data_IF_275502964426
#
_entry.id   IF_275502964426
#
_cell.length_a   1.000
_cell.length_b   1.000
_cell.length_c   1.000
_cell.angle_alpha   90.00
_cell.angle_beta   90.00
_cell.angle_gamma   90.00
#
_symmetry.space_group_name_H-M   'P 1'
#
loop_
_entity.id
_entity.type
_entity.pdbx_description
1 polymer ?
#
# COMPACT_ATOMS: atom_id res chain seq x y z
N UNK A 1 14.96 -15.09 6.84
CA UNK A 1 14.41 -15.50 5.74
C UNK A 1 13.98 -13.75 5.59
N UNK A 2 13.86 -13.27 3.65
CA UNK A 2 13.45 -12.10 3.44
C UNK A 2 12.03 -12.49 2.75
N UNK A 3 11.01 -11.50 3.56
CA UNK A 3 9.83 -11.87 3.13
C UNK A 3 9.77 -11.25 1.64
N UNK A 4 10.41 -10.51 1.18
CA UNK A 4 10.36 -10.11 0.00
C UNK A 4 10.60 -11.51 -1.14
N UNK A 5 11.10 -11.98 -0.45
CA UNK A 5 11.40 -13.41 -1.46
C UNK A 5 10.56 -14.42 -2.20
N UNK A 6 9.81 -13.49 -1.20
CA UNK A 6 8.19 -14.52 -1.70
C UNK A 6 6.99 -13.84 -2.51
N UNK A 7 7.80 -12.71 -2.94
CA UNK A 7 6.37 -11.95 -4.04
C UNK A 7 7.10 -12.30 -4.84
N UNK A 8 5.82 -12.15 -6.25
CA UNK A 8 6.02 -12.20 -7.74
C UNK A 8 6.87 -11.14 -8.08
N UNK A 9 7.39 -10.67 -8.93
CA UNK A 9 7.90 -9.40 -9.59
C UNK A 9 6.69 -8.56 -9.34
N UNK A 10 5.99 -8.81 -10.01
CA UNK A 10 4.88 -7.80 -9.96
C UNK A 10 4.25 -7.34 -8.68
N UNK A 11 4.56 -7.95 -7.68
CA UNK A 11 3.91 -7.53 -5.84
C UNK A 11 5.19 -6.69 -5.70
N UNK A 12 6.15 -6.99 -6.23
CA UNK A 12 7.74 -6.44 -5.34
C UNK A 12 7.78 -4.89 -6.52
N UNK A 13 6.99 -4.88 -7.45
CA UNK A 13 7.02 -3.19 -8.06
C UNK A 13 6.22 -2.55 -7.55
N UNK A 14 5.20 -3.27 -6.87
CA UNK A 14 3.72 -2.40 -6.42
C UNK A 14 4.50 -2.04 -4.94
N UNK A 15 4.96 -3.12 -4.48
CA UNK A 15 6.03 -2.55 -3.39
C UNK A 15 6.94 -1.47 -3.12
N UNK A 16 7.50 -0.99 -4.27
CA UNK A 16 8.73 -0.68 -4.50
C UNK A 16 8.00 0.72 -4.64
N UNK A 17 6.33 0.94 -5.61
CA UNK A 17 5.85 1.81 -5.97
C UNK A 17 5.47 2.66 -4.46
N UNK A 18 4.73 1.69 -3.42
CA UNK A 18 4.32 2.35 -2.39
C UNK A 18 5.58 2.95 -1.66
N UNK A 19 6.78 2.09 -1.52
CA UNK A 19 7.78 3.11 -0.65
C UNK A 19 8.29 4.23 -0.75
N UNK A 20 8.21 4.28 -2.17
CA UNK A 20 8.74 5.20 -2.98
C UNK A 20 7.86 6.79 -2.63
N UNK A 21 6.52 6.32 -2.78
CA UNK A 21 5.66 7.30 -2.09
C UNK A 21 5.58 7.93 -0.72
N UNK A 22 5.85 6.64 0.12
CA UNK A 22 5.80 6.49 1.83
C UNK A 22 3.59 6.97 2.19
N UNK A 23 3.35 7.21 2.16
CA UNK A 23 1.76 7.44 2.70
C UNK A 23 1.06 7.76 0.74
N UNK A 24 0.37 6.30 0.08
CA UNK A 24 -0.22 6.41 -0.97
C UNK A 24 -1.75 6.59 -0.85
N UNK A 25 -2.44 7.17 -1.70
CA UNK A 25 -4.15 7.09 -1.74
C UNK A 25 -4.19 5.87 -2.58
N UNK A 26 -5.20 4.80 -1.73
CA UNK A 26 -5.30 3.76 -2.90
C UNK A 26 -6.07 4.10 -4.46
N UNK A 27 -6.64 5.53 -4.22
CA UNK A 27 -7.23 6.20 -5.37
C UNK A 27 -6.08 6.55 -6.64
N UNK A 28 -5.13 6.52 -5.88
CA UNK A 28 -3.44 7.00 -6.76
C UNK A 28 -3.01 6.00 -7.56
N UNK A 29 -3.22 4.60 -6.93
CA UNK A 29 -2.56 3.40 -7.26
C UNK A 29 -3.07 2.69 -8.48
N UNK A 30 -2.72 2.71 -9.53
CA UNK A 30 -3.59 1.97 -10.65
C UNK A 30 -4.23 0.93 -10.50
N UNK A 31 -5.40 0.59 -10.70
CA UNK A 31 -6.31 -0.17 -10.12
C UNK A 31 -5.37 -2.03 -10.61
N UNK A 32 -4.92 -1.75 -11.99
CA UNK A 32 -3.81 -3.26 -11.70
C UNK A 32 -3.24 -3.37 -10.62
N UNK A 33 -2.70 -2.57 -9.63
CA UNK A 33 -1.84 -3.01 -9.11
C UNK A 33 -2.39 -2.90 -7.53
N UNK A 34 -3.92 -3.02 -7.15
CA UNK A 34 -4.34 -3.42 -6.81
C UNK A 34 -4.91 -4.51 -6.22
N UNK A 35 -4.84 -5.51 -6.89
CA UNK A 35 -4.48 -7.05 -6.57
C UNK A 35 -3.11 -7.12 -5.87
N UNK A 36 -2.18 -6.79 -5.66
CA UNK A 36 -1.19 -7.25 -5.20
C UNK A 36 -1.05 -6.33 -3.75
N UNK A 37 -2.01 -5.46 -3.36
CA UNK A 37 -1.95 -4.94 -2.10
C UNK A 37 -2.71 -6.03 -1.04
N UNK A 38 -3.49 -6.52 -1.13
CA UNK A 38 -4.20 -8.04 -0.34
C UNK A 38 -2.76 -8.67 0.36
N UNK A 39 -2.22 -8.93 -0.95
CA UNK A 39 -1.22 -10.14 -0.68
C UNK A 39 0.17 -9.40 0.01
N UNK A 40 1.05 -8.19 -0.24
CA UNK A 40 1.56 -7.22 0.59
C UNK A 40 1.42 -7.19 1.95
N UNK A 41 0.21 -6.96 2.54
CA UNK A 41 -0.44 -6.91 3.45
C UNK A 41 -0.69 -8.26 4.16
N UNK A 42 -0.54 -9.24 3.70
CA UNK A 42 -0.44 -10.64 4.23
C UNK A 42 0.60 -10.50 5.00
N UNK A 43 1.51 -10.27 3.99
CA UNK A 43 3.24 -10.80 4.35
C UNK A 43 3.90 -9.63 5.46
N UNK A 44 2.97 -8.63 5.48
CA UNK A 44 3.35 -7.76 6.50
C UNK A 44 4.25 -6.51 6.36
N UNK A 45 4.16 -6.41 4.81
CA UNK A 45 5.13 -5.08 4.23
C UNK A 45 4.88 -3.85 4.07
N UNK A 46 2.96 -4.04 4.04
CA UNK A 46 2.32 -2.44 3.89
C UNK A 46 1.04 -2.72 4.95
N UNK A 47 0.64 -1.77 5.59
CA UNK A 47 -0.23 -1.58 5.91
C UNK A 47 -1.35 -0.18 5.49
N UNK A 48 -2.70 -0.70 5.41
CA UNK A 48 -3.55 0.24 5.35
C UNK A 48 -4.59 0.72 6.08
N UNK A 49 -4.72 1.82 5.96
CA UNK A 49 -5.63 2.82 6.89
C UNK A 49 -6.60 4.36 6.24
N UNK A 50 -7.60 4.20 7.38
CA UNK A 50 -8.41 5.37 6.69
C UNK A 50 -7.76 6.69 7.32
N UNK A 51 -8.14 8.16 6.50
CA UNK A 51 -8.19 9.10 7.07
C UNK A 51 -8.70 10.19 6.02
N UNK A 52 -9.41 11.33 6.61
CA UNK A 52 -10.15 11.83 6.21
C UNK A 52 -8.86 12.76 5.43
N UNK A 53 -9.12 13.42 3.94
CA UNK A 53 -8.23 14.34 3.47
C UNK A 53 -8.04 15.25 3.81
N UNK A 54 -9.50 16.15 4.35
CA UNK A 54 -9.76 17.44 4.88
C UNK A 54 -10.19 17.37 6.65
N UNK A 55 -10.00 18.29 7.08
CA UNK A 55 -10.79 18.34 8.16
C UNK A 55 -12.16 18.25 8.61
N UNK A 56 -13.16 18.89 7.31
CA UNK A 56 -14.15 18.21 7.20
C UNK A 56 -14.86 18.06 6.39
N UNK A 57 -14.08 17.04 6.14
CA UNK A 57 -14.47 15.35 5.16
C UNK A 57 -15.40 15.09 5.74
N UNK A 58 -16.77 14.52 5.03
CA UNK A 58 -17.42 13.18 5.31
C UNK A 58 -17.27 12.12 5.64
N UNK A 59 -16.10 11.62 4.27
CA UNK A 59 -15.75 10.37 3.55
C UNK A 59 -14.18 10.52 4.34
N UNK A 60 -13.94 9.36 4.90
CA UNK A 60 -12.18 8.79 4.94
C UNK A 60 -12.16 7.92 3.56
N UNK A 61 -10.70 8.29 3.44
CA UNK A 61 -10.16 8.08 2.26
C UNK A 61 -8.91 7.16 3.03
N UNK A 62 -8.83 5.49 1.71
CA UNK A 62 -7.47 4.81 2.59
C UNK A 62 -6.30 4.77 1.68
N UNK A 63 -5.83 4.51 2.57
CA UNK A 63 -4.45 5.17 2.60
C UNK A 63 -3.49 3.95 2.40
N UNK A 64 -2.24 3.72 2.03
CA UNK A 64 -1.67 2.35 2.57
C UNK A 64 -0.09 3.09 2.24
N UNK A 65 0.80 2.41 3.37
CA UNK A 65 2.27 2.92 3.55
C UNK A 65 2.91 1.49 3.68
N UNK A 66 4.26 1.33 3.41
CA UNK A 66 4.80 0.68 3.64
C UNK A 66 5.43 0.63 5.38
N UNK A 67 5.69 -0.59 5.83
CA UNK A 67 5.70 -1.05 7.55
C UNK A 67 7.38 -0.99 7.79
N UNK A 68 7.96 -0.20 8.21
CA UNK A 68 9.48 -0.34 7.85
C UNK A 68 9.86 0.16 9.72
N UNK A 69 10.53 -0.86 9.85
CA UNK A 69 11.09 -0.87 11.18
C UNK A 69 12.61 0.59 11.46
#
# INVERSE_FOLDING_TARGET
MDLTSKLTEFERKVYAFIKAQGDVQVSNIPKRMWGAIPNLKSAGLVKSYRRPTTPWASKKQTFVKTLEK
#
